data_IF_617578540876
#
_entry.id   IF_617578540876
#
_cell.length_a   1.000
_cell.length_b   1.000
_cell.length_c   1.000
_cell.angle_alpha   90.00
_cell.angle_beta   90.00
_cell.angle_gamma   90.00
#
_symmetry.space_group_name_H-M   'P 1'
#
loop_
_entity.id
_entity.type
_entity.pdbx_description
1 polymer ?
#
# COMPACT_ATOMS: atom_id res chain seq x y z
N UNK A 1 -33.85 -7.36 2.84
CA UNK A 1 -31.83 -7.46 3.25
C UNK A 1 -31.82 -6.36 2.20
N UNK A 2 -31.68 -5.17 3.30
CA UNK A 2 -30.66 -3.90 2.43
C UNK A 2 -29.25 -4.39 1.92
N UNK A 3 -28.56 -3.53 1.10
CA UNK A 3 -27.26 -3.99 0.57
C UNK A 3 -26.29 -3.57 1.75
N UNK A 4 -26.44 -2.72 3.06
CA UNK A 4 -25.56 -2.66 3.93
C UNK A 4 -25.83 -3.42 5.28
N UNK A 5 -26.65 -4.32 4.80
CA UNK A 5 -27.28 -5.42 6.34
C UNK A 5 -26.41 -6.62 5.33
N UNK A 6 -26.68 -6.73 4.18
CA UNK A 6 -26.24 -7.77 3.22
C UNK A 6 -24.81 -7.93 2.91
N UNK A 7 -24.26 -7.10 3.09
CA UNK A 7 -22.61 -6.40 3.20
C UNK A 7 -21.74 -7.05 4.55
N UNK A 8 -22.78 -6.70 5.59
CA UNK A 8 -21.83 -7.05 7.05
C UNK A 8 -22.41 -8.33 7.31
N UNK A 9 -22.90 -9.12 6.60
CA UNK A 9 -23.58 -10.48 6.92
C UNK A 9 -22.26 -11.46 5.94
N UNK A 10 -21.84 -10.57 4.96
CA UNK A 10 -20.22 -11.24 4.10
C UNK A 10 -18.98 -11.17 4.89
N UNK A 11 -18.94 -9.67 5.32
CA UNK A 11 -17.97 -9.40 6.44
C UNK A 11 -17.74 -10.27 7.59
N UNK A 12 -18.70 -10.62 8.23
CA UNK A 12 -19.05 -11.73 9.29
C UNK A 12 -18.67 -12.89 8.99
N UNK A 13 -18.78 -13.18 7.80
CA UNK A 13 -19.02 -14.73 7.09
C UNK A 13 -17.03 -15.05 6.80
N UNK A 14 -16.78 -13.76 6.36
CA UNK A 14 -15.28 -14.21 6.08
C UNK A 14 -13.94 -14.10 6.83
N UNK A 15 -14.47 -13.61 8.15
CA UNK A 15 -13.86 -13.60 9.11
C UNK A 15 -13.96 -14.94 9.90
N UNK A 16 -14.98 -15.24 9.57
CA UNK A 16 -15.42 -17.03 10.29
C UNK A 16 -14.68 -17.55 9.47
N UNK A 17 -14.19 -17.90 7.68
CA UNK A 17 -13.77 -18.68 7.34
C UNK A 17 -12.70 -18.89 7.19
N UNK A 18 -11.78 -18.80 8.17
CA UNK A 18 -10.32 -19.10 8.44
C UNK A 18 -10.53 -20.68 8.86
N UNK A 19 -9.38 -21.24 8.31
CA UNK A 19 -9.03 -22.68 7.85
C UNK A 19 -9.48 -23.44 9.06
N UNK A 20 -10.79 -24.25 9.56
CA UNK A 20 -11.04 -24.87 10.68
C UNK A 20 -12.09 -24.82 11.54
N UNK A 21 -12.75 -23.32 10.98
CA UNK A 21 -14.28 -23.64 11.78
C UNK A 21 -15.41 -23.06 10.28
N UNK A 22 -16.32 -24.34 9.90
CA UNK A 22 -17.63 -23.68 9.33
C UNK A 22 -18.33 -24.05 10.12
N UNK A 23 -18.92 -23.03 10.84
CA UNK A 23 -20.22 -23.23 11.47
C UNK A 23 -20.58 -21.44 10.92
N UNK A 24 -21.32 -21.12 10.41
CA UNK A 24 -21.61 -20.15 10.00
C UNK A 24 -23.10 -20.02 8.92
N UNK A 25 -24.24 -19.68 9.28
CA UNK A 25 -25.50 -19.76 8.34
C UNK A 25 -25.45 -19.51 7.13
N UNK A 26 -25.28 -20.75 6.30
CA UNK A 26 -25.11 -21.02 4.88
C UNK A 26 -26.23 -20.19 4.32
N UNK A 27 -27.43 -20.34 4.81
CA UNK A 27 -28.76 -19.41 4.60
C UNK A 27 -28.60 -17.85 4.10
N UNK A 28 -27.85 -17.74 5.57
CA UNK A 28 -27.90 -16.04 5.63
C UNK A 28 -26.73 -15.38 4.58
N UNK A 29 -25.86 -16.30 4.21
CA UNK A 29 -24.87 -16.20 3.43
C UNK A 29 -25.27 -16.18 1.76
N UNK A 30 -26.22 -16.77 1.24
CA UNK A 30 -26.93 -16.91 0.14
C UNK A 30 -28.13 -16.33 -0.12
N UNK A 31 -29.10 -16.03 1.03
CA UNK A 31 -29.66 -14.39 0.98
C UNK A 31 -28.65 -12.98 0.63
N UNK A 32 -27.98 -12.95 1.42
CA UNK A 32 -27.22 -12.04 0.89
C UNK A 32 -26.51 -11.64 -0.66
N UNK A 33 -26.15 -13.29 -0.62
CA UNK A 33 -25.52 -12.94 -2.23
C UNK A 33 -26.69 -12.71 -2.96
N UNK A 34 -28.05 -13.12 -2.89
CA UNK A 34 -28.91 -12.52 -3.52
C UNK A 34 -29.27 -11.01 -3.96
N UNK A 35 -28.67 -10.18 -3.14
CA UNK A 35 -28.85 -8.69 -2.69
C UNK A 35 -27.83 -8.37 -3.90
N UNK A 36 -26.77 -9.39 -3.84
CA UNK A 36 -25.73 -8.61 -5.03
C UNK A 36 -25.82 -9.31 -6.31
N UNK A 37 -27.06 -9.96 -6.83
CA UNK A 37 -26.64 -10.95 -7.59
C UNK A 37 -25.74 -11.84 -7.83
N UNK A 38 -25.50 -12.29 -7.14
CA UNK A 38 -24.79 -13.60 -6.75
C UNK A 38 -25.49 -14.64 -6.81
N UNK A 39 -26.10 -14.75 -7.32
CA UNK A 39 -27.21 -16.08 -7.28
C UNK A 39 -26.79 -17.19 -7.88
N UNK A 40 -26.19 -18.17 -7.24
CA UNK A 40 -25.42 -19.75 -7.46
C UNK A 40 -25.44 -20.41 -6.33
N UNK A 41 -25.62 -22.13 -6.81
CA UNK A 41 -25.63 -22.61 -5.57
C UNK A 41 -24.46 -23.22 -4.89
N UNK A 42 -23.28 -22.33 -4.61
CA UNK A 42 -21.90 -22.31 -4.14
C UNK A 42 -22.07 -20.87 -3.45
N UNK A 43 -22.34 -21.15 -2.01
CA UNK A 43 -21.86 -19.95 -1.34
C UNK A 43 -20.34 -20.14 -0.84
N UNK A 44 -19.42 -21.02 -1.02
CA UNK A 44 -18.08 -20.42 -0.68
C UNK A 44 -17.98 -19.04 -1.81
N UNK A 45 -17.93 -19.37 -3.35
CA UNK A 45 -18.19 -18.49 -4.07
C UNK A 45 -18.61 -17.21 -4.05
N UNK A 46 -19.69 -17.20 -3.66
CA UNK A 46 -20.17 -16.19 -3.49
C UNK A 46 -19.48 -15.43 -2.69
N UNK A 47 -18.86 -15.83 -1.04
CA UNK A 47 -18.36 -14.84 -0.37
C UNK A 47 -16.68 -14.50 -0.84
N UNK A 48 -16.11 -15.63 -1.25
CA UNK A 48 -15.12 -15.27 -1.83
C UNK A 48 -15.11 -14.00 -3.24
N UNK A 49 -16.57 -13.93 -3.66
CA UNK A 49 -16.28 -12.94 -4.88
C UNK A 49 -16.53 -11.36 -3.69
N UNK A 50 -17.37 -11.84 -2.74
CA UNK A 50 -17.60 -10.25 -1.95
C UNK A 50 -16.48 -10.14 -1.17
N UNK A 51 -15.84 -10.75 -0.60
CA UNK A 51 -14.63 -10.69 0.45
C UNK A 51 -13.65 -10.16 -0.62
N UNK A 52 -13.37 -10.89 -2.13
CA UNK A 52 -12.46 -10.41 -3.00
C UNK A 52 -12.67 -8.49 -3.09
N UNK A 53 -13.77 -8.26 -3.70
CA UNK A 53 -14.33 -6.90 -3.84
C UNK A 53 -14.33 -5.62 -2.51
N UNK A 54 -14.20 -6.30 -1.36
CA UNK A 54 -14.21 -5.90 -0.04
C UNK A 54 -12.62 -5.58 -0.47
N UNK A 55 -11.21 -6.55 -0.22
CA UNK A 55 -10.19 -6.59 -0.06
C UNK A 55 -9.95 -5.53 -0.94
N UNK A 56 -10.49 -5.41 -2.43
CA UNK A 56 -10.09 -4.29 -3.36
C UNK A 56 -10.20 -3.05 -2.47
N UNK A 57 -11.55 -2.70 -2.40
CA UNK A 57 -12.00 -1.77 -1.45
C UNK A 57 -10.87 -0.94 -0.33
N UNK A 58 -10.75 -1.91 0.44
CA UNK A 58 -10.00 -1.86 1.32
C UNK A 58 -8.39 -1.56 0.99
N UNK A 59 -8.07 -2.23 0.09
CA UNK A 59 -6.64 -1.70 -0.39
C UNK A 59 -6.38 -0.24 -1.48
N UNK A 60 -7.44 -0.30 -2.07
CA UNK A 60 -7.89 1.19 -2.36
C UNK A 60 -7.74 2.38 -1.50
N UNK A 61 -8.59 2.38 -0.67
CA UNK A 61 -8.75 3.07 0.67
C UNK A 61 -7.26 3.39 1.35
N UNK A 62 -6.97 2.43 1.36
CA UNK A 62 -5.46 2.10 2.35
C UNK A 62 -4.17 2.95 1.58
N UNK A 63 -4.22 2.23 0.16
CA UNK A 63 -3.34 3.29 -0.90
C UNK A 63 -3.21 4.69 -0.85
N UNK A 64 -4.80 4.96 -1.15
CA UNK A 64 -5.09 6.57 -1.11
C UNK A 64 -4.99 7.30 0.28
N UNK A 65 -4.94 6.59 1.42
CA UNK A 65 -4.50 7.14 2.56
C UNK A 65 -2.83 7.43 3.07
N UNK A 66 -2.75 6.42 2.60
CA UNK A 66 -1.17 6.54 2.72
C UNK A 66 -0.24 7.41 2.25
N UNK A 67 -0.85 7.49 0.38
CA UNK A 67 -0.13 8.36 0.09
C UNK A 67 -0.44 9.85 0.53
N UNK A 68 -1.67 10.30 0.54
CA UNK A 68 -2.10 11.56 1.00
C UNK A 68 -1.43 11.71 1.96
N UNK A 69 -1.11 11.10 3.29
CA UNK A 69 -0.40 11.38 4.65
C UNK A 69 0.62 11.46 4.17
N UNK A 70 1.21 10.99 3.94
CA UNK A 70 3.07 10.85 3.34
C UNK A 70 3.13 12.15 2.54
N UNK A 71 2.20 12.60 1.41
CA UNK A 71 2.35 13.84 0.51
C UNK A 71 2.07 15.14 1.82
N UNK A 72 0.84 15.11 3.06
CA UNK A 72 0.98 16.30 3.88
C UNK A 72 2.17 16.05 4.68
N UNK A 73 2.70 15.49 4.99
CA UNK A 73 4.19 14.92 5.88
C UNK A 73 5.07 15.53 4.95
N UNK A 74 5.66 15.58 3.61
CA UNK A 74 6.74 16.17 2.92
C UNK A 74 6.62 17.73 2.88
N UNK A 75 5.30 17.93 2.68
CA UNK A 75 4.85 19.20 2.68
C UNK A 75 4.76 20.05 3.88
N UNK A 76 4.61 19.27 4.73
CA UNK A 76 5.09 19.89 6.73
C UNK A 76 6.49 19.69 6.56
N UNK A 77 7.20 19.19 6.19
CA UNK A 77 8.96 19.06 6.03
C UNK A 77 9.42 19.94 5.12
N UNK A 78 8.69 20.90 4.58
CA UNK A 78 9.26 21.92 3.43
C UNK A 78 9.77 21.35 2.30
N UNK A 79 9.40 20.17 1.93
CA UNK A 79 9.49 19.47 0.21
C UNK A 79 8.24 20.28 -0.36
N UNK A 80 8.57 20.74 -1.46
CA UNK A 80 7.99 20.78 -2.89
C UNK A 80 6.95 19.57 -2.75
N UNK A 81 5.78 18.72 -2.77
CA UNK A 81 5.66 17.52 -3.42
C UNK A 81 3.98 17.61 -3.69
N UNK A 82 3.99 16.35 -5.06
CA UNK A 82 2.59 16.02 -5.88
C UNK A 82 2.42 15.02 -6.21
N UNK A 83 1.52 14.32 -5.90
CA UNK A 83 1.14 12.84 -7.19
C UNK A 83 1.67 13.33 -8.70
N UNK A 84 1.88 11.95 -8.59
CA UNK A 84 1.97 12.27 -10.43
C UNK A 84 1.85 10.76 -11.07
N UNK A 85 0.68 10.03 -10.38
CA UNK A 85 0.28 8.64 -10.45
C UNK A 85 -0.74 9.17 -11.54
N UNK A 86 -1.38 10.25 -11.13
CA UNK A 86 -2.55 11.02 -11.78
C UNK A 86 -2.46 11.14 -12.93
N UNK A 87 -1.08 12.02 -13.27
CA UNK A 87 -0.84 12.18 -14.74
C UNK A 87 0.08 11.50 -15.96
N UNK A 88 0.23 10.81 -15.58
CA UNK A 88 0.69 9.81 -16.60
C UNK A 88 1.37 8.35 -15.76
N UNK A 89 0.77 7.43 -16.49
CA UNK A 89 1.09 6.06 -16.04
C UNK A 89 2.59 4.95 -16.15
N UNK A 90 3.25 6.09 -17.05
CA UNK A 90 4.22 6.50 -17.64
C UNK A 90 5.60 6.29 -16.16
N UNK A 91 5.26 7.01 -15.18
CA UNK A 91 6.34 7.43 -14.25
C UNK A 91 6.52 6.33 -13.54
N UNK A 92 6.00 5.42 -13.09
CA UNK A 92 6.58 3.99 -12.37
C UNK A 92 6.48 4.53 -10.80
N UNK A 93 6.39 5.91 -9.88
CA UNK A 93 6.24 6.00 -9.21
C UNK A 93 4.59 7.49 -8.38
N UNK A 94 4.59 7.25 -7.13
CA UNK A 94 3.42 7.98 -7.10
C UNK A 94 3.77 9.29 -6.60
N UNK A 95 4.89 9.56 -5.77
CA UNK A 95 4.78 10.98 -5.23
C UNK A 95 6.18 11.69 -6.46
N UNK A 96 6.40 12.46 -6.37
CA UNK A 96 7.40 13.27 -7.11
C UNK A 96 7.35 14.66 -5.40
N UNK A 97 8.76 14.76 -5.28
CA UNK A 97 9.47 15.33 -4.07
C UNK A 97 10.76 15.88 -4.47
N UNK A 98 11.12 17.65 -4.52
CA UNK A 98 12.05 18.02 -4.74
C UNK A 98 12.26 19.30 -3.51
N UNK A 99 13.34 19.76 -2.44
CA UNK A 99 13.98 20.24 -1.66
C UNK A 99 14.31 21.60 -2.30
N UNK A 100 14.25 22.69 -1.38
CA UNK A 100 15.11 23.91 -1.62
C UNK A 100 16.76 23.59 -2.01
N UNK A 101 17.09 22.63 -1.94
CA UNK A 101 18.70 22.47 -2.71
C UNK A 101 18.13 22.42 -4.25
N UNK A 102 17.25 21.30 -4.55
CA UNK A 102 17.20 21.03 -5.80
C UNK A 102 17.21 19.55 -5.68
N UNK A 103 17.12 18.90 -4.67
CA UNK A 103 17.46 17.72 -4.43
C UNK A 103 16.11 16.95 -4.39
N UNK A 104 15.85 15.93 -5.40
CA UNK A 104 14.81 15.17 -6.23
C UNK A 104 14.57 13.81 -5.13
N UNK A 105 13.09 13.55 -5.33
CA UNK A 105 13.11 12.35 -4.54
C UNK A 105 11.40 12.08 -5.54
N UNK A 106 11.27 10.34 -5.66
CA UNK A 106 10.79 9.94 -6.63
C UNK A 106 9.99 8.75 -5.37
N UNK A 107 8.71 8.88 -5.07
CA UNK A 107 8.60 8.05 -4.06
C UNK A 107 7.17 7.27 -4.78
N UNK A 108 7.56 5.74 -4.65
CA UNK A 108 6.66 4.85 -4.75
C UNK A 108 5.95 4.28 -3.25
N UNK A 109 4.82 4.28 -3.05
CA UNK A 109 3.74 4.24 -2.04
C UNK A 109 3.58 3.49 -1.44
N UNK A 110 3.68 2.06 -0.67
CA UNK A 110 2.78 1.02 -0.45
C UNK A 110 2.64 1.09 0.95
N UNK A 111 1.30 1.31 1.59
CA UNK A 111 0.53 0.96 2.31
C UNK A 111 -0.31 0.23 2.65
N UNK A 112 0.04 -0.61 4.16
CA UNK A 112 -0.58 -1.46 4.96
C UNK A 112 -1.30 -0.68 6.50
N UNK A 113 -2.43 -1.43 6.84
CA UNK A 113 -2.76 -1.78 8.21
C UNK A 113 -2.20 -2.81 9.14
N UNK A 114 -1.62 -3.60 8.54
CA UNK A 114 -1.17 -4.92 9.13
C UNK A 114 -0.17 -4.22 10.50
N UNK A 115 -0.31 -4.72 11.83
CA UNK A 115 0.59 -4.74 12.78
C UNK A 115 2.61 -4.98 12.69
N UNK A 116 2.66 -6.07 11.86
CA UNK A 116 3.96 -6.65 11.33
C UNK A 116 4.27 -7.12 10.04
N UNK A 117 5.41 -7.30 10.23
CA UNK A 117 5.80 -6.65 8.13
C UNK A 117 5.28 -6.37 7.62
N UNK A 118 6.00 -6.04 6.26
CA UNK A 118 5.34 -5.17 5.04
C UNK A 118 5.47 -6.25 4.12
N UNK A 119 4.27 -6.31 3.55
CA UNK A 119 3.85 -6.96 2.30
C UNK A 119 3.34 -6.10 1.23
N UNK A 120 4.26 -5.89 0.07
CA UNK A 120 3.91 -5.07 -1.07
C UNK A 120 3.63 -6.13 -2.09
N UNK A 121 3.37 -5.28 -2.87
CA UNK A 121 2.75 -5.19 -4.79
C UNK A 121 4.20 -4.16 -5.40
N UNK A 122 4.91 -4.98 -6.28
CA UNK A 122 5.64 -4.52 -7.21
C UNK A 122 5.52 -4.73 -8.55
N UNK A 123 4.92 -3.54 -9.73
CA UNK A 123 5.10 -3.83 -10.90
C UNK A 123 6.15 -4.32 -11.62
N UNK A 124 6.96 -4.76 -12.55
CA UNK A 124 7.90 -4.76 -13.41
C UNK A 124 7.91 -3.31 -14.07
N UNK A 125 7.09 -2.44 -14.60
CA UNK A 125 7.14 -0.78 -14.75
C UNK A 125 7.82 -0.55 -13.67
N UNK A 126 7.14 -0.25 -12.50
CA UNK A 126 7.94 0.11 -11.37
C UNK A 126 9.44 -0.37 -11.00
N UNK A 127 9.47 -1.32 -11.28
CA UNK A 127 10.85 -2.07 -11.27
C UNK A 127 11.64 -1.59 -11.86
N UNK A 128 11.81 -1.66 -13.24
CA UNK A 128 11.99 -1.36 -14.46
C UNK A 128 12.88 0.92 -13.93
N UNK A 129 11.56 1.33 -13.78
CA UNK A 129 11.96 2.66 -13.47
C UNK A 129 12.60 2.40 -12.11
N UNK A 130 12.85 1.90 -11.19
CA UNK A 130 13.15 1.72 -10.03
C UNK A 130 15.02 1.69 -10.29
N UNK A 131 15.26 0.97 -10.96
CA UNK A 131 16.77 0.57 -11.57
C UNK A 131 17.02 1.64 -12.61
N UNK A 132 16.30 2.76 -13.29
CA UNK A 132 17.05 3.17 -14.13
C UNK A 132 17.08 4.64 -13.34
N UNK A 133 16.26 5.33 -12.23
CA UNK A 133 16.29 6.22 -11.62
C UNK A 133 17.45 5.68 -10.36
N UNK A 134 18.09 6.92 -9.94
CA UNK A 134 18.69 7.18 -8.74
C UNK A 134 17.71 7.78 -7.50
N UNK A 135 17.09 8.43 -7.58
CA UNK A 135 16.09 9.51 -6.71
C UNK A 135 14.85 8.46 -6.61
N UNK A 136 14.38 7.21 -7.03
CA UNK A 136 13.18 6.57 -7.06
C UNK A 136 13.49 5.76 -5.31
N UNK A 137 12.70 5.75 -5.06
CA UNK A 137 12.28 5.05 -3.33
C UNK A 137 11.24 4.32 -3.38
N UNK A 138 11.43 3.15 -2.90
CA UNK A 138 10.07 2.53 -2.22
C UNK A 138 9.68 2.77 -0.38
N UNK A 139 8.41 3.78 -0.63
CA UNK A 139 7.96 3.78 0.57
C UNK A 139 6.85 3.03 1.19
N UNK A 140 7.18 2.23 2.58
CA UNK A 140 6.56 1.76 3.15
C UNK A 140 5.63 2.39 4.28
N UNK A 141 4.23 2.85 4.13
CA UNK A 141 3.23 2.89 4.98
C UNK A 141 2.56 2.41 5.74
N UNK A 142 3.07 2.31 7.37
CA UNK A 142 1.92 1.94 7.95
C UNK A 142 0.85 2.63 8.70
N UNK A 143 -1.09 2.61 8.69
CA UNK A 143 -1.97 2.85 8.87
C UNK A 143 -2.58 2.55 10.48
N UNK A 144 -3.10 3.79 10.52
CA UNK A 144 -3.77 2.53 11.86
C UNK A 144 -5.12 2.34 11.44
N UNK A 145 -6.43 2.54 12.19
CA UNK A 145 -7.61 1.81 11.60
C UNK A 145 -8.47 3.32 11.44
N UNK A 146 -7.93 4.23 11.87
CA UNK A 146 -8.34 5.51 10.98
C UNK A 146 -7.64 6.03 10.24
N UNK A 147 -7.16 5.51 9.24
CA UNK A 147 -6.32 5.49 7.73
C UNK A 147 -5.56 6.92 7.93
N UNK A 148 -4.71 6.47 9.44
CA UNK A 148 -3.67 7.64 10.18
C UNK A 148 -2.90 7.08 9.64
N UNK A 149 -1.59 8.02 9.18
CA UNK A 149 0.12 7.53 8.65
C UNK A 149 0.30 7.58 10.83
N UNK A 150 1.07 5.94 10.88
CA UNK A 150 1.75 6.08 11.83
C UNK A 150 3.25 5.56 12.15
N UNK A 151 3.78 5.05 10.76
CA UNK A 151 4.99 4.87 10.72
C UNK A 151 5.12 5.06 9.16
N UNK A 152 6.55 5.47 9.05
CA UNK A 152 6.97 5.31 7.39
C UNK A 152 8.46 4.95 7.29
N UNK A 153 8.59 4.22 6.40
CA UNK A 153 9.89 3.94 6.37
C UNK A 153 10.70 3.63 4.72
N UNK A 154 11.73 3.52 4.79
CA UNK A 154 12.66 3.35 3.54
C UNK A 154 12.65 1.78 3.14
N UNK A 155 12.29 0.63 2.19
CA UNK A 155 12.69 -0.16 1.61
C UNK A 155 14.25 -0.06 0.70
N UNK A 156 15.33 -1.04 0.65
CA UNK A 156 16.00 -1.12 0.48
C UNK A 156 16.19 -1.57 -1.06
N UNK A 157 16.90 -0.71 -1.87
CA UNK A 157 16.59 -0.90 -3.25
C UNK A 157 17.35 -2.12 -3.74
N UNK A 158 18.83 -2.39 -3.32
CA UNK A 158 19.79 -3.52 -3.24
C UNK A 158 18.89 -4.80 -2.74
N UNK A 159 18.02 -5.07 -1.88
CA UNK A 159 17.37 -5.76 -1.28
C UNK A 159 15.89 -6.19 -2.52
N UNK A 160 15.39 -5.19 -3.03
CA UNK A 160 14.75 -5.56 -4.23
C UNK A 160 14.87 -5.89 -5.58
N UNK A 161 16.39 -5.43 -5.89
CA UNK A 161 16.61 -5.91 -6.60
C UNK A 161 17.40 -7.09 -7.10
N UNK A 162 17.33 -8.01 -5.73
CA UNK A 162 17.66 -9.33 -5.92
C UNK A 162 16.86 -9.73 -5.19
N UNK A 163 15.46 -9.25 -4.70
CA UNK A 163 14.45 -10.21 -4.31
C UNK A 163 13.15 -10.99 -5.40
N UNK A 164 13.64 -9.50 -6.61
CA UNK A 164 12.29 -10.46 -7.61
C UNK A 164 12.43 -11.50 -8.60
N UNK A 165 11.96 -11.66 -9.34
CA UNK A 165 11.99 -12.85 -10.19
C UNK A 165 12.87 -12.30 -11.82
N UNK A 166 13.34 -13.42 -12.05
CA UNK A 166 14.30 -13.03 -13.20
C UNK A 166 13.18 -13.79 -14.29
N UNK A 167 13.25 -13.04 -15.28
CA UNK A 167 12.40 -13.88 -16.65
C UNK A 167 13.36 -15.31 -16.98
N UNK A 168 12.46 -16.17 -17.51
CA UNK A 168 12.94 -17.34 -18.19
C UNK A 168 12.82 -17.23 -19.74
N UNK A 169 13.82 -17.95 -20.31
CA UNK A 169 13.75 -17.65 -21.28
C UNK A 169 12.27 -18.26 -22.19
N UNK A 170 11.99 -17.18 -23.62
CA UNK A 170 11.40 -18.43 -24.56
C UNK A 170 9.63 -17.74 -24.70
N UNK A 171 9.34 -17.36 -24.01
CA UNK A 171 7.82 -16.86 -23.88
C UNK A 171 7.00 -16.27 -22.88
N UNK A 172 7.19 -16.51 -21.79
CA UNK A 172 6.77 -15.64 -20.50
C UNK A 172 7.67 -14.38 -19.86
N UNK A 173 7.38 -13.66 -18.92
CA UNK A 173 7.96 -12.63 -18.65
C UNK A 173 6.93 -12.38 -17.12
N UNK A 174 7.00 -11.67 -16.12
CA UNK A 174 7.02 -11.44 -14.80
C UNK A 174 6.17 -10.48 -14.97
N UNK A 175 4.78 -10.28 -14.74
CA UNK A 175 4.02 -8.56 -15.19
C UNK A 175 4.07 -7.62 -13.33
N UNK A 176 4.36 -8.72 -12.36
CA UNK A 176 3.92 -8.35 -10.99
C UNK A 176 4.80 -9.14 -9.98
N UNK A 177 5.12 -8.81 -8.67
CA UNK A 177 5.33 -9.71 -7.59
C UNK A 177 4.96 -9.55 -6.17
N UNK A 178 4.82 -10.39 -5.44
CA UNK A 178 4.39 -9.35 -4.07
C UNK A 178 5.96 -9.74 -3.47
N UNK A 179 6.03 -9.15 -2.68
CA UNK A 179 7.31 -9.60 -1.68
C UNK A 179 7.12 -9.00 -0.37
N UNK A 180 7.44 -10.13 0.64
CA UNK A 180 7.64 -10.18 1.87
C UNK A 180 8.77 -9.60 2.45
N UNK A 181 8.88 -8.31 2.92
CA UNK A 181 10.00 -7.46 2.89
C UNK A 181 10.16 -8.24 4.32
N UNK A 182 12.04 -8.63 4.32
CA UNK A 182 12.35 -8.52 6.30
C UNK A 182 12.51 -7.34 6.96
N UNK A 183 12.45 -7.41 8.51
CA UNK A 183 12.40 -5.73 8.91
C UNK A 183 13.82 -5.52 8.90
N UNK A 184 15.03 -6.00 8.45
CA UNK A 184 16.53 -5.63 8.41
C UNK A 184 16.41 -4.77 7.33
N UNK A 185 15.77 -5.12 6.19
CA UNK A 185 15.35 -4.36 5.04
C UNK A 185 14.95 -3.16 4.45
N UNK A 186 14.68 -2.53 6.02
CA UNK A 186 13.52 -1.51 5.90
C UNK A 186 14.28 -0.55 6.76
N UNK A 187 13.92 1.26 6.79
CA UNK A 187 15.33 1.85 7.32
C UNK A 187 13.78 2.66 7.97
N UNK A 188 13.74 3.21 9.03
CA UNK A 188 12.67 4.25 9.44
C UNK A 188 12.94 5.24 8.63
N UNK A 189 11.69 6.13 8.24
CA UNK A 189 12.21 7.35 7.60
C UNK A 189 11.89 7.78 6.09
N UNK A 190 12.27 8.47 5.34
CA UNK A 190 12.57 8.61 3.93
C UNK A 190 13.97 8.76 3.72
N UNK A 191 14.61 8.04 3.35
CA UNK A 191 16.49 7.78 3.02
C UNK A 191 16.75 9.06 2.07
N UNK A 192 17.73 9.50 2.28
CA UNK A 192 17.86 10.73 1.17
C UNK A 192 17.36 12.45 1.56
N UNK A 193 16.72 12.25 2.92
CA UNK A 193 16.59 13.66 3.37
C UNK A 193 17.93 13.38 4.27
N UNK A 194 18.62 14.70 3.86
CA UNK A 194 19.69 14.76 4.41
C UNK A 194 19.39 15.23 6.40
N UNK A 195 20.10 15.04 7.51
CA UNK A 195 19.44 16.00 8.52
C UNK A 195 19.04 17.15 8.27
N UNK A 196 17.68 17.81 9.15
CA UNK A 196 17.11 18.92 8.51
C UNK A 196 18.37 20.18 8.45
N UNK A 197 18.81 20.65 7.35
CA UNK A 197 19.91 21.68 7.67
C UNK A 197 19.37 22.76 8.19
N UNK A 198 20.04 23.04 9.82
CA UNK A 198 20.18 24.29 10.47
C UNK A 198 20.41 25.74 9.35
N UNK A 199 19.12 25.56 9.04
CA UNK A 199 18.73 27.06 8.35
C UNK A 199 17.38 27.63 9.29
N UNK A 200 17.98 28.46 10.42
CA UNK A 200 17.54 29.65 10.77
C UNK A 200 15.71 29.17 11.05
N UNK A 201 15.51 29.19 12.32
CA UNK A 201 14.46 29.24 12.74
C UNK A 201 13.05 28.39 11.95
N UNK A 202 12.67 27.49 12.20
CA UNK A 202 11.25 26.64 12.56
C UNK A 202 11.06 25.64 11.93
N UNK A 203 11.54 24.21 11.86
CA UNK A 203 11.00 23.09 10.73
C UNK A 203 11.47 22.08 11.98
N UNK A 204 10.48 21.48 12.51
CA UNK A 204 10.12 20.37 13.59
C UNK A 204 10.75 19.22 12.58
N UNK A 205 11.38 18.40 13.44
CA UNK A 205 11.62 16.88 12.91
C UNK A 205 10.46 16.05 12.57
N UNK A 206 10.71 15.76 11.01
CA UNK A 206 9.86 14.61 10.38
C UNK A 206 9.98 13.19 11.21
N UNK A 207 10.78 12.89 11.98
CA UNK A 207 11.02 12.16 12.70
C UNK A 207 10.08 12.47 14.44
N UNK A 208 9.65 13.32 14.74
CA UNK A 208 9.35 13.89 15.85
C UNK A 208 7.88 13.89 15.79
N UNK A 209 7.01 13.84 14.58
CA UNK A 209 5.49 13.68 14.16
C UNK A 209 4.39 12.76 14.66
N UNK A 210 5.23 11.87 15.30
CA UNK A 210 4.30 10.52 15.73
C UNK A 210 4.09 10.73 17.03
N UNK A 211 4.87 11.30 18.34
CA UNK A 211 4.59 10.93 19.18
C UNK A 211 4.36 12.36 20.10
N UNK A 212 3.22 12.53 20.80
CA UNK A 212 2.69 12.80 22.30
C UNK A 212 1.15 12.32 22.32
#
# INVERSE_FOLDING_TARGET
MDPESAFQIFLDAAERMRPGRVEAALAEVLAAGQVFGLGGDNPEAAVMTVSGKIDLERRVRTGEAGEAGLLQMLRQGGWSARQVSLEADGFGYDIAATDVAGGELHLEVKSTTAIRGYVVHLSRHEFHIMCADPSWRMIAVRLDGHDQVQDVATVSREWIAQAVPMDRDGGGRWESVRLVIPDCEVVPGISGLGPPGTCCDGARDLVGLLGS
#
